data_IF_544034457623
#
_entry.id   IF_544034457623
#
_cell.length_a   1.000
_cell.length_b   1.000
_cell.length_c   1.000
_cell.angle_alpha   90.00
_cell.angle_beta   90.00
_cell.angle_gamma   90.00
#
_symmetry.space_group_name_H-M   'P 1'
#
loop_
_entity.id
_entity.type
_entity.pdbx_description
1 polymer ?
#
# COMPACT_ATOMS: atom_id res chain seq x y z
N UNK A 1 9.74 24.68 -1.84
CA UNK A 1 9.15 24.71 -1.16
C UNK A 1 7.47 25.50 -1.83
N UNK A 2 7.12 26.24 -2.64
CA UNK A 2 6.15 26.42 -3.65
C UNK A 2 5.32 25.27 -3.89
N UNK A 3 5.93 24.34 -4.30
CA UNK A 3 5.30 23.00 -4.80
C UNK A 3 4.56 22.78 -3.55
N UNK A 4 5.25 22.41 -2.71
CA UNK A 4 4.74 21.42 -1.41
C UNK A 4 3.22 22.31 -1.25
N UNK A 5 3.69 23.88 -1.17
CA UNK A 5 1.71 24.20 -0.80
C UNK A 5 0.69 24.13 -1.79
N UNK A 6 1.32 24.39 -3.06
CA UNK A 6 0.47 24.18 -4.58
C UNK A 6 -0.09 22.24 -3.99
N UNK A 7 0.65 21.62 -3.99
CA UNK A 7 -0.15 19.80 -3.50
C UNK A 7 -0.66 20.03 -2.49
N UNK A 8 -0.51 20.77 -1.21
CA UNK A 8 -1.69 20.43 -0.16
C UNK A 8 -2.60 21.33 -0.48
N UNK A 9 -2.27 22.71 -1.20
CA UNK A 9 -3.75 22.59 -1.72
C UNK A 9 -4.72 21.94 -2.44
N UNK A 10 -4.08 21.27 -3.31
CA UNK A 10 -4.80 20.58 -3.96
C UNK A 10 -5.35 19.09 -3.29
N UNK A 11 -4.81 18.80 -2.44
CA UNK A 11 -4.87 17.64 -1.29
C UNK A 11 -5.92 18.04 -0.68
N UNK A 12 -6.48 19.33 -0.11
CA UNK A 12 -6.97 19.76 0.58
C UNK A 12 -8.54 19.91 -0.01
N UNK A 13 -8.58 20.26 -1.47
CA UNK A 13 -9.23 20.57 -2.30
C UNK A 13 -10.58 18.86 -2.43
N UNK A 14 -9.30 17.59 -2.44
CA UNK A 14 -9.82 16.44 -2.90
C UNK A 14 -10.82 15.79 -1.12
N UNK A 15 -10.12 16.48 -0.54
CA UNK A 15 -10.82 16.17 1.07
C UNK A 15 -12.40 16.77 0.91
N UNK A 16 -12.07 17.56 0.48
CA UNK A 16 -13.43 18.16 0.86
C UNK A 16 -14.51 17.89 -0.11
N UNK A 17 -14.28 16.76 -1.17
CA UNK A 17 -15.35 15.64 -1.30
C UNK A 17 -15.26 16.42 -3.33
N UNK A 18 -14.48 16.80 -3.53
CA UNK A 18 -14.11 17.44 -5.08
C UNK A 18 -13.67 16.29 -5.73
N UNK A 19 -14.09 16.26 -6.71
CA UNK A 19 -13.64 14.91 -7.78
C UNK A 19 -11.78 14.90 -8.74
N UNK A 20 -11.72 16.41 -9.25
CA UNK A 20 -11.02 16.87 -10.23
C UNK A 20 -10.05 17.57 -9.14
N UNK A 21 -8.51 17.77 -9.68
CA UNK A 21 -7.79 18.55 -9.27
C UNK A 21 -8.08 20.36 -9.55
N UNK A 22 -7.84 21.19 -8.39
CA UNK A 22 -8.08 22.65 -8.93
C UNK A 22 -6.49 23.41 -9.89
N UNK A 23 -6.56 24.16 -10.17
CA UNK A 23 -5.51 25.11 -10.56
C UNK A 23 -5.06 25.67 -9.47
N UNK A 24 -3.63 25.75 -9.29
CA UNK A 24 -3.41 26.48 -8.26
C UNK A 24 -2.17 26.95 -8.73
N UNK A 25 -2.15 28.49 -8.82
CA UNK A 25 -1.45 29.59 -9.57
C UNK A 25 -0.30 29.85 -8.18
N UNK A 26 1.22 29.32 -8.36
CA UNK A 26 2.02 30.20 -7.27
C UNK A 26 2.48 31.55 -8.01
N UNK A 27 2.19 31.93 -6.99
CA UNK A 27 3.18 33.59 -7.21
C UNK A 27 4.22 34.12 -6.09
N UNK A 28 4.87 34.71 -6.72
CA UNK A 28 5.76 35.03 -5.77
C UNK A 28 6.03 36.72 -5.83
N UNK A 29 6.10 37.59 -4.47
CA UNK A 29 6.40 38.71 -4.67
C UNK A 29 7.91 39.07 -4.53
N UNK A 30 8.42 39.58 -5.10
CA UNK A 30 10.30 39.96 -4.59
C UNK A 30 10.57 41.36 -4.45
N UNK A 31 10.91 41.96 -3.14
CA UNK A 31 11.31 43.52 -2.49
C UNK A 31 12.69 43.46 -2.30
N UNK A 32 13.49 42.68 -3.09
CA UNK A 32 14.92 43.25 -2.54
C UNK A 32 15.98 43.95 -3.43
N UNK A 33 16.97 44.32 -2.81
CA UNK A 33 17.85 45.12 -3.43
C UNK A 33 18.61 45.15 -5.17
N UNK A 34 18.41 43.79 -5.23
CA UNK A 34 19.20 43.84 -6.97
C UNK A 34 17.94 43.37 -7.60
N UNK A 35 17.90 44.15 -8.32
CA UNK A 35 16.56 44.04 -9.91
C UNK A 35 17.51 44.15 -10.99
N UNK A 36 16.96 43.10 -11.76
CA UNK A 36 15.93 42.66 -11.69
C UNK A 36 16.47 41.22 -11.04
N UNK A 37 15.45 40.48 -10.69
CA UNK A 37 15.19 39.00 -9.54
C UNK A 37 16.55 38.06 -10.36
N UNK A 38 17.60 37.81 -10.75
CA UNK A 38 18.50 37.28 -10.66
C UNK A 38 18.80 35.65 -10.77
N UNK A 39 17.86 34.82 -9.87
CA UNK A 39 17.71 33.62 -10.10
C UNK A 39 16.49 32.98 -11.03
N UNK A 40 16.89 31.97 -10.91
CA UNK A 40 15.71 31.15 -11.59
C UNK A 40 14.61 30.85 -11.20
N UNK A 41 13.33 31.04 -11.55
CA UNK A 41 11.83 30.52 -10.93
C UNK A 41 11.47 29.30 -11.33
N UNK A 42 12.36 28.77 -12.37
CA UNK A 42 11.78 27.58 -12.95
C UNK A 42 12.40 26.08 -11.55
N UNK A 43 11.81 25.49 -10.88
CA UNK A 43 12.37 24.98 -9.79
C UNK A 43 13.11 23.25 -10.55
N UNK A 44 12.72 23.24 -11.95
CA UNK A 44 13.59 22.09 -12.46
C UNK A 44 14.86 22.50 -12.28
N UNK A 45 15.05 23.76 -12.76
CA UNK A 45 16.90 24.00 -12.54
C UNK A 45 17.70 23.49 -11.76
N UNK A 46 16.86 23.47 -10.27
CA UNK A 46 17.64 23.06 -9.40
C UNK A 46 18.47 21.97 -8.87
N UNK A 47 17.95 20.98 -9.99
CA UNK A 47 18.54 19.94 -10.14
C UNK A 47 19.94 19.97 -10.53
N UNK A 48 20.35 18.58 -10.09
CA UNK A 48 21.72 18.67 -10.94
C UNK A 48 21.98 18.58 -12.32
N UNK A 49 20.86 17.79 -12.54
CA UNK A 49 20.04 17.12 -13.87
C UNK A 49 18.79 18.00 -14.48
N UNK A 50 19.21 19.39 -14.82
CA UNK A 50 17.67 19.85 -15.17
C UNK A 50 17.18 19.68 -16.32
N UNK A 51 17.67 18.82 -17.44
CA UNK A 51 17.62 18.17 -18.80
C UNK A 51 16.92 17.59 -18.40
N UNK A 52 16.89 16.09 -17.36
CA UNK A 52 16.18 14.78 -17.00
C UNK A 52 15.70 15.27 -16.10
N UNK A 53 15.51 16.25 -15.10
CA UNK A 53 14.23 16.30 -14.73
C UNK A 53 13.36 17.02 -15.29
N UNK A 54 13.08 17.91 -16.13
CA UNK A 54 12.24 18.03 -17.12
C UNK A 54 11.52 16.75 -17.40
N UNK A 55 12.72 16.03 -18.30
CA UNK A 55 12.00 15.08 -18.60
C UNK A 55 10.76 13.91 -18.25
N UNK A 56 10.96 14.22 -16.58
CA UNK A 56 10.48 13.21 -15.59
C UNK A 56 9.45 14.03 -15.16
N UNK A 57 9.32 15.37 -15.09
CA UNK A 57 8.04 15.94 -13.88
C UNK A 57 7.26 16.58 -14.56
N UNK A 58 7.66 16.66 -16.44
CA UNK A 58 6.82 17.48 -17.39
C UNK A 58 5.98 16.81 -18.04
N UNK A 59 6.24 15.50 -18.29
CA UNK A 59 5.21 14.15 -19.05
C UNK A 59 4.56 13.75 -18.04
N UNK A 60 4.22 12.96 -18.71
CA UNK A 60 3.14 11.73 -17.93
C UNK A 60 3.87 10.78 -17.06
N UNK A 61 3.49 10.49 -16.08
CA UNK A 61 5.11 9.90 -15.33
C UNK A 61 5.40 8.36 -15.81
N UNK A 62 6.04 7.73 -16.05
CA UNK A 62 6.05 6.36 -16.23
C UNK A 62 5.78 5.24 -15.94
N UNK A 63 4.45 4.58 -16.82
CA UNK A 63 3.72 3.47 -16.10
C UNK A 63 4.70 2.16 -16.29
N UNK A 64 4.90 1.14 -15.36
CA UNK A 64 5.84 -0.40 -15.96
C UNK A 64 4.58 -0.98 -15.63
N UNK A 65 3.87 -1.13 -16.41
CA UNK A 65 3.40 -2.36 -16.74
C UNK A 65 4.00 -3.85 -16.81
N UNK A 66 3.51 -4.40 -15.72
CA UNK A 66 4.36 -5.42 -15.59
C UNK A 66 3.73 -6.70 -16.44
N UNK A 67 2.36 -6.30 -16.41
CA UNK A 67 1.69 -7.00 -16.73
C UNK A 67 1.74 -7.75 -18.26
N UNK A 68 2.34 -7.38 -19.35
CA UNK A 68 2.84 -7.24 -20.19
C UNK A 68 4.79 -7.85 -20.72
N UNK A 69 5.66 -7.51 -19.39
CA UNK A 69 6.70 -7.58 -19.24
C UNK A 69 7.01 -9.17 -19.08
N UNK A 70 7.94 -9.91 -20.19
CA UNK A 70 8.02 -11.45 -20.22
C UNK A 70 9.07 -11.24 -18.89
N UNK A 71 9.11 -13.17 -18.34
CA UNK A 71 9.80 -13.64 -17.38
C UNK A 71 10.49 -13.38 -17.44
N UNK A 72 11.45 -13.68 -18.52
CA UNK A 72 12.96 -13.91 -19.03
C UNK A 72 13.76 -12.66 -18.72
N UNK A 73 12.26 -11.50 -19.33
CA UNK A 73 12.67 -9.79 -18.90
C UNK A 73 12.84 -9.55 -17.54
N UNK A 74 11.79 -9.66 -17.16
CA UNK A 74 12.03 -9.83 -15.63
C UNK A 74 13.04 -10.39 -14.72
N UNK A 75 13.59 -11.86 -15.21
CA UNK A 75 14.32 -11.90 -14.46
C UNK A 75 15.88 -11.39 -14.61
N UNK A 76 15.70 -10.24 -15.45
CA UNK A 76 17.30 -9.25 -16.13
C UNK A 76 17.32 -8.40 -14.83
N UNK A 77 16.18 -7.91 -14.21
CA UNK A 77 15.99 -6.63 -13.67
C UNK A 77 16.23 -6.79 -12.32
N UNK A 78 17.51 -7.45 -11.89
CA UNK A 78 17.97 -7.51 -10.81
C UNK A 78 17.78 -7.81 -9.30
N UNK A 79 17.86 -6.46 -8.49
CA UNK A 79 16.96 -6.90 -7.35
C UNK A 79 15.44 -6.43 -7.47
N UNK A 80 14.48 -5.91 -8.09
CA UNK A 80 13.30 -5.41 -8.43
C UNK A 80 12.27 -6.80 -9.27
N UNK A 81 13.38 -7.60 -9.66
CA UNK A 81 12.96 -8.81 -10.40
C UNK A 81 12.00 -9.72 -9.34
N UNK A 82 12.25 -10.09 -8.67
CA UNK A 82 11.88 -10.36 -6.97
C UNK A 82 10.03 -9.85 -6.83
N UNK A 83 9.97 -8.72 -6.80
CA UNK A 83 9.06 -8.38 -6.67
C UNK A 83 7.69 -7.72 -8.17
N UNK A 84 8.64 -7.69 -8.77
CA UNK A 84 7.80 -7.89 -10.48
C UNK A 84 7.16 -9.07 -10.90
N UNK A 85 8.07 -10.02 -10.63
CA UNK A 85 7.34 -11.40 -11.11
C UNK A 85 6.44 -11.79 -9.81
N UNK A 86 6.38 -11.79 -8.68
CA UNK A 86 5.46 -11.82 -7.58
C UNK A 86 4.31 -11.04 -7.81
N UNK A 87 4.68 -9.68 -8.28
CA UNK A 87 3.65 -8.97 -8.91
C UNK A 87 2.54 -9.22 -9.54
N UNK A 88 3.37 -9.46 -10.96
CA UNK A 88 2.69 -10.10 -11.93
C UNK A 88 1.52 -11.46 -11.26
N UNK A 89 1.91 -12.40 -10.87
CA UNK A 89 1.43 -13.65 -11.16
C UNK A 89 1.25 -14.06 -9.68
N UNK A 90 0.72 -12.99 -8.29
CA UNK A 90 0.02 -13.04 -7.55
C UNK A 90 -1.11 -13.49 -7.37
N UNK A 91 -1.60 -13.18 -8.74
CA UNK A 91 -3.36 -13.07 -8.70
C UNK A 91 -3.53 -14.70 -9.88
N UNK A 92 -2.53 -15.00 -10.13
CA UNK A 92 -2.66 -16.37 -11.03
C UNK A 92 -3.05 -17.54 -9.56
N UNK A 93 -3.56 -18.56 -10.30
CA UNK A 93 -4.16 -19.96 -9.40
C UNK A 93 -2.74 -20.52 -8.69
N UNK A 94 -1.76 -20.90 -9.70
CA UNK A 94 -0.81 -21.27 -9.46
C UNK A 94 0.36 -20.61 -9.09
N UNK A 95 0.97 -20.66 -7.97
CA UNK A 95 1.98 -19.83 -7.86
C UNK A 95 3.43 -20.88 -7.56
N UNK A 96 3.36 -22.28 -7.87
CA UNK A 96 4.39 -23.30 -7.53
C UNK A 96 5.14 -23.25 -9.21
N UNK A 97 4.15 -22.58 -9.82
CA UNK A 97 5.13 -22.44 -11.44
C UNK A 97 6.71 -21.53 -11.69
N UNK A 98 7.12 -20.47 -10.53
CA UNK A 98 7.36 -19.57 -10.04
C UNK A 98 8.16 -19.79 -9.50
N UNK A 99 8.45 -21.10 -8.58
CA UNK A 99 9.28 -21.73 -7.56
C UNK A 99 10.85 -21.60 -8.32
N UNK A 100 10.95 -21.96 -9.32
CA UNK A 100 12.33 -22.34 -9.84
C UNK A 100 13.23 -20.95 -10.43
N UNK A 101 12.25 -20.01 -10.60
CA UNK A 101 12.67 -18.97 -10.39
C UNK A 101 12.98 -17.90 -9.57
N UNK A 102 12.06 -17.97 -9.38
CA UNK A 102 12.84 -17.29 -7.56
C UNK A 102 13.35 -17.59 -6.76
N UNK A 103 13.53 -19.06 -6.93
CA UNK A 103 15.06 -19.80 -6.44
C UNK A 103 15.97 -19.29 -7.19
N UNK A 104 16.12 -19.13 -8.38
CA UNK A 104 17.05 -18.43 -9.05
C UNK A 104 17.78 -16.75 -8.56
N UNK A 105 16.65 -16.14 -8.50
CA UNK A 105 16.39 -14.88 -8.22
C UNK A 105 17.17 -14.74 -6.94
N UNK A 106 16.78 -15.37 -5.85
CA UNK A 106 17.55 -15.37 -4.55
C UNK A 106 18.98 -15.85 -4.29
N UNK A 107 18.85 -17.56 -5.17
CA UNK A 107 20.58 -17.54 -5.55
C UNK A 107 21.33 -16.67 -5.78
N UNK A 108 21.43 -15.40 -6.07
CA UNK A 108 22.00 -14.11 -6.75
C UNK A 108 22.42 -13.42 -5.90
N UNK A 109 21.58 -13.43 -4.99
CA UNK A 109 21.88 -12.27 -3.35
C UNK A 109 21.52 -10.91 -3.66
N UNK A 110 20.96 -10.62 -5.06
CA UNK A 110 20.34 -9.47 -5.48
C UNK A 110 19.10 -8.92 -4.12
N UNK A 111 18.25 -9.68 -3.63
CA UNK A 111 17.14 -9.32 -2.26
C UNK A 111 18.49 -8.94 -0.72
N UNK A 112 17.91 -8.24 -0.32
CA UNK A 112 18.51 -8.11 0.95
C UNK A 112 17.04 -8.37 1.64
N UNK A 113 17.03 -8.49 3.36
CA UNK A 113 16.56 -8.63 4.54
C UNK A 113 15.04 -7.84 4.26
N UNK A 114 15.09 -6.34 4.12
CA UNK A 114 13.80 -5.69 4.21
C UNK A 114 13.11 -5.55 2.99
N UNK A 115 13.60 -6.32 1.59
CA UNK A 115 13.11 -6.59 0.51
C UNK A 115 12.05 -7.98 0.42
N UNK A 116 13.43 -8.57 1.06
CA UNK A 116 12.65 -10.02 1.53
C UNK A 116 10.94 -10.23 2.34
N UNK A 117 11.09 -8.97 3.72
CA UNK A 117 10.40 -8.98 4.12
C UNK A 117 9.33 -8.29 3.57
N UNK A 118 9.19 -7.24 2.98
CA UNK A 118 8.53 -6.58 2.05
C UNK A 118 7.74 -7.68 1.21
N UNK A 119 8.24 -8.44 0.86
CA UNK A 119 7.72 -9.40 -0.55
C UNK A 119 6.80 -10.31 0.69
N UNK A 120 7.34 -10.90 1.30
CA UNK A 120 6.49 -11.76 2.12
C UNK A 120 5.48 -10.96 2.79
N UNK A 121 5.51 -10.02 2.98
CA UNK A 121 4.08 -8.93 3.91
C UNK A 121 3.32 -8.87 2.47
N UNK A 122 4.12 -8.55 1.05
CA UNK A 122 2.70 -8.51 0.42
C UNK A 122 1.80 -9.51 -0.26
N UNK A 123 2.52 -10.48 -0.42
CA UNK A 123 2.60 -12.01 -0.54
C UNK A 123 1.15 -12.42 0.32
N UNK A 124 1.25 -12.23 1.35
CA UNK A 124 0.91 -12.91 2.95
C UNK A 124 -1.13 -12.39 2.88
N UNK A 125 -0.93 -10.55 2.56
CA UNK A 125 -1.74 -9.75 2.59
C UNK A 125 -2.59 -9.88 1.28
N UNK A 126 -1.91 -9.61 -0.32
CA UNK A 126 -2.32 -9.94 -1.57
C UNK A 126 -2.30 -11.61 -2.01
N UNK A 127 -2.36 -12.15 -1.31
CA UNK A 127 -2.46 -13.51 -1.69
C UNK A 127 -3.23 -14.64 -1.00
N UNK A 128 -4.12 -15.55 -1.43
CA UNK A 128 -4.37 -16.94 -0.92
C UNK A 128 -3.34 -17.48 0.30
N UNK A 129 -3.29 -17.52 2.17
CA UNK A 129 -2.72 -17.64 2.91
C UNK A 129 -2.64 -18.91 2.78
N UNK A 130 -3.09 -19.77 2.51
CA UNK A 130 -2.73 -21.63 2.30
C UNK A 130 -1.54 -21.96 1.12
N UNK A 131 -2.26 -21.15 0.05
CA UNK A 131 -0.91 -21.41 -0.85
C UNK A 131 0.15 -21.36 -0.68
N UNK A 132 0.19 -20.00 -0.48
CA UNK A 132 1.54 -19.17 0.58
C UNK A 132 2.37 -19.76 1.19
N UNK A 133 1.68 -20.48 2.47
CA UNK A 133 2.66 -21.35 2.87
C UNK A 133 3.26 -22.75 2.59
N UNK A 134 2.75 -22.90 1.82
CA UNK A 134 3.08 -24.61 0.69
C UNK A 134 4.30 -23.70 -0.15
N UNK A 135 4.23 -22.92 -1.01
CA UNK A 135 4.23 -22.03 -1.81
C UNK A 135 5.88 -21.92 -0.86
N UNK A 136 6.38 -21.44 -0.15
CA UNK A 136 7.31 -20.13 0.86
C UNK A 136 7.96 -21.88 1.07
N UNK A 137 7.61 -22.67 1.72
CA UNK A 137 7.71 -24.23 1.94
C UNK A 137 9.01 -24.45 1.41
N UNK A 138 8.48 -24.83 -0.55
CA UNK A 138 9.31 -25.03 -1.33
C UNK A 138 10.50 -24.10 -1.38
N UNK A 139 10.19 -22.97 -1.42
CA UNK A 139 11.54 -22.26 -1.99
C UNK A 139 12.40 -22.50 -0.89
N UNK A 140 12.09 -22.34 0.48
CA UNK A 140 12.85 -22.51 1.62
C UNK A 140 13.86 -23.88 1.42
N UNK A 141 12.85 -24.94 1.26
CA UNK A 141 13.80 -26.51 1.04
C UNK A 141 14.58 -26.68 0.05
N UNK A 142 15.07 -24.97 -0.80
CA UNK A 142 15.63 -25.03 -2.58
C UNK A 142 16.66 -24.31 -2.21
N UNK A 143 16.65 -23.69 -0.83
CA UNK A 143 17.72 -22.47 -0.81
C UNK A 143 18.04 -23.13 0.87
N UNK A 144 19.04 -23.46 1.47
CA UNK A 144 18.97 -24.35 2.70
C UNK A 144 19.33 -22.72 3.61
N UNK A 145 21.39 -22.10 2.56
CA UNK A 145 21.41 -20.72 3.20
C UNK A 145 20.45 -20.22 3.92
N UNK A 146 19.35 -19.87 3.39
CA UNK A 146 18.29 -18.75 3.41
C UNK A 146 16.93 -19.57 4.39
N UNK A 147 17.36 -20.64 4.58
CA UNK A 147 15.88 -21.59 5.17
C UNK A 147 15.33 -20.69 6.23
N UNK A 148 16.23 -20.87 7.27
CA UNK A 148 16.09 -20.63 8.48
C UNK A 148 15.36 -19.24 8.49
N UNK A 149 16.40 -18.38 8.19
CA UNK A 149 15.63 -16.50 7.86
C UNK A 149 14.28 -16.82 7.06
N UNK A 150 14.24 -17.30 6.23
CA UNK A 150 12.76 -17.42 5.04
C UNK A 150 11.67 -18.20 6.28
N UNK A 151 12.07 -19.01 6.80
CA UNK A 151 10.76 -19.76 8.20
C UNK A 151 10.98 -18.80 8.92
N UNK A 152 11.07 -17.96 9.78
CA UNK A 152 11.66 -17.28 10.75
C UNK A 152 10.72 -16.06 10.50
N UNK A 153 10.99 -15.40 9.18
CA UNK A 153 9.90 -14.32 8.21
C UNK A 153 8.58 -14.96 8.39
N UNK A 154 8.56 -15.84 7.66
CA UNK A 154 6.89 -16.80 7.56
C UNK A 154 6.44 -16.76 8.93
N UNK A 155 7.22 -17.51 9.64
CA UNK A 155 6.40 -17.10 11.61
C UNK A 155 5.72 -16.21 12.08
N UNK A 156 6.57 -15.15 12.22
CA UNK A 156 6.52 -13.79 12.51
C UNK A 156 5.25 -13.24 11.64
N UNK A 157 5.09 -13.49 10.59
CA UNK A 157 3.49 -12.88 9.56
C UNK A 157 2.56 -13.84 10.18
N UNK A 158 2.78 -15.07 10.05
CA UNK A 158 1.92 -15.73 10.69
C UNK A 158 1.28 -15.52 11.77
N UNK A 159 2.17 -15.44 13.43
CA UNK A 159 1.69 -14.59 14.37
C UNK A 159 0.96 -13.48 14.42
N UNK A 160 1.56 -12.38 13.69
CA UNK A 160 0.76 -11.24 13.11
C UNK A 160 -0.52 -11.16 12.71
N UNK A 161 -0.31 -11.97 12.02
CA UNK A 161 -1.77 -12.40 11.33
C UNK A 161 -3.03 -12.70 11.94
N UNK A 162 -2.38 -13.46 13.15
CA UNK A 162 -3.18 -14.57 13.73
C UNK A 162 -3.78 -13.38 14.82
N UNK A 163 -2.69 -12.50 15.81
CA UNK A 163 -3.06 -11.62 16.41
C UNK A 163 -4.26 -10.67 16.16
N UNK A 164 -3.44 -9.92 14.57
CA UNK A 164 -4.72 -9.21 14.26
C UNK A 164 -6.26 -9.99 13.76
N UNK A 165 -6.28 -10.93 13.05
CA UNK A 165 -7.27 -11.64 13.41
C UNK A 165 -8.02 -12.20 14.37
N UNK A 166 -7.63 -12.24 15.43
CA UNK A 166 -8.23 -11.98 16.94
C UNK A 166 -8.91 -11.04 17.78
N UNK A 167 -7.79 -9.83 17.38
CA UNK A 167 -8.36 -8.42 17.76
C UNK A 167 -9.48 -7.87 16.61
N UNK A 168 -9.66 -7.84 15.30
CA UNK A 168 -10.65 -7.67 14.51
C UNK A 168 -11.84 -8.38 14.52
N UNK A 169 -11.38 -9.84 15.13
CA UNK A 169 -12.84 -10.41 15.11
C UNK A 169 -13.36 -10.33 16.60
N UNK A 170 -12.61 -9.62 17.62
CA UNK A 170 -13.08 -9.58 18.75
C UNK A 170 -14.08 -8.12 18.77
N UNK A 171 -13.40 -7.14 17.79
CA UNK A 171 -14.03 -6.11 17.65
C UNK A 171 -14.97 -5.99 16.99
N UNK A 172 -15.19 -7.17 15.92
CA UNK A 172 -16.22 -7.44 15.19
C UNK A 172 -17.69 -7.79 15.81
N UNK A 173 -17.03 -9.24 16.54
CA UNK A 173 -18.55 -9.48 17.50
C UNK A 173 -18.48 -8.74 18.86
N UNK A 174 -17.72 -7.44 18.91
CA UNK A 174 -18.01 -6.68 19.73
C UNK A 174 -19.28 -5.78 19.31
N UNK A 175 -18.99 -5.67 18.40
CA UNK A 175 -19.86 -4.33 17.62
C UNK A 175 -21.24 -5.19 16.85
N UNK A 176 -21.06 -6.43 16.54
CA UNK A 176 -22.20 -7.39 16.12
C UNK A 176 -23.68 -6.93 17.66
N UNK A 177 -22.61 -7.27 18.56
CA UNK A 177 -22.95 -7.48 19.88
C UNK A 177 -23.56 -6.18 20.77
N UNK A 178 -23.54 -5.68 19.94
CA UNK A 178 -24.06 -3.86 20.29
C UNK A 178 -25.05 -3.65 19.05
N UNK A 179 -24.75 -3.99 17.67
CA UNK A 179 -26.05 -3.88 17.19
C UNK A 179 -27.39 -4.33 17.38
N UNK A 180 -26.84 -5.78 17.94
CA UNK A 180 -27.67 -6.86 18.02
C UNK A 180 -28.56 -6.56 19.49
N UNK A 181 -28.09 -5.67 20.57
CA UNK A 181 -28.43 -4.67 21.62
C UNK A 181 -29.72 -4.08 21.31
N UNK A 182 -29.11 -2.88 20.25
CA UNK A 182 -29.15 -1.48 19.96
C UNK A 182 -30.79 -1.99 19.27
N UNK A 183 -30.97 -3.25 17.84
CA UNK A 183 -32.21 -3.75 17.50
C UNK A 183 -32.84 -4.03 18.95
N UNK A 184 -32.85 -4.83 19.83
CA UNK A 184 -33.52 -5.05 20.71
C UNK A 184 -34.02 -3.67 21.48
N UNK A 185 -33.53 -3.18 21.76
CA UNK A 185 -33.98 -1.82 22.37
C UNK A 185 -34.74 -1.22 21.88
N UNK A 186 -34.43 -0.86 20.63
CA UNK A 186 -35.45 -0.26 19.49
C UNK A 186 -36.67 -0.82 19.22
N UNK A 187 -37.25 -2.12 18.68
CA UNK A 187 -38.05 -2.55 19.49
C UNK A 187 -39.08 -2.49 20.25
N UNK A 188 -37.79 -2.11 21.07
CA UNK A 188 -38.56 -2.36 22.90
C UNK A 188 -39.35 -1.22 22.97
N UNK A 189 -39.12 -0.13 22.47
CA UNK A 189 -39.46 1.32 22.34
C UNK A 189 -38.44 2.83 22.91
N UNK A 190 -37.28 2.27 22.79
CA UNK A 190 -36.44 2.73 23.66
C UNK A 190 -36.10 3.56 22.50
N UNK A 191 -35.49 5.40 23.07
CA UNK A 191 -35.16 6.72 22.18
C UNK A 191 -33.55 6.32 21.65
N UNK A 192 -33.52 6.84 20.23
CA UNK A 192 -32.25 6.42 19.44
C UNK A 192 -31.46 7.10 20.34
N UNK A 193 -31.07 7.67 20.92
CA UNK A 193 -30.04 8.91 22.12
C UNK A 193 -29.60 7.75 23.36
N UNK A 194 -30.77 7.03 24.02
CA UNK A 194 -30.97 6.32 24.71
C UNK A 194 -30.31 5.30 24.32
N UNK A 195 -30.66 4.68 23.09
CA UNK A 195 -29.89 3.53 22.39
C UNK A 195 -28.12 3.71 22.16
N UNK A 196 -27.96 4.41 21.37
CA UNK A 196 -26.60 5.32 20.90
C UNK A 196 -25.54 5.43 22.48
N UNK A 197 -26.56 5.84 23.08
CA UNK A 197 -25.33 6.01 25.26
C UNK A 197 -24.96 4.62 25.76
N UNK A 198 -26.15 3.98 25.67
CA UNK A 198 -26.03 2.72 26.26
C UNK A 198 -25.35 1.42 25.35
N UNK A 199 -25.49 1.70 24.17
CA UNK A 199 -24.55 0.78 23.20
C UNK A 199 -23.25 0.98 22.91
N UNK A 200 -22.70 2.25 23.34
CA UNK A 200 -21.40 3.20 22.72
C UNK A 200 -21.20 2.77 21.46
N UNK A 201 -22.40 3.06 20.10
CA UNK A 201 -22.41 3.12 19.35
C UNK A 201 -22.42 4.43 18.53
N UNK A 202 -21.71 4.70 17.34
CA UNK A 202 -21.88 5.62 16.52
C UNK A 202 -23.17 6.11 15.99
N UNK A 203 -23.34 7.24 15.45
CA UNK A 203 -24.86 7.89 15.05
C UNK A 203 -24.77 6.78 13.98
N UNK A 204 -23.32 6.76 13.21
CA UNK A 204 -23.85 6.14 11.57
C UNK A 204 -23.70 5.13 11.34
N UNK A 205 -23.42 4.62 12.72
CA UNK A 205 -23.97 2.51 12.90
C UNK A 205 -24.87 1.78 12.70
N UNK A 206 -25.89 2.85 13.24
CA UNK A 206 -27.30 3.18 12.68
C UNK A 206 -28.21 3.40 12.11
N UNK A 207 -27.33 4.31 11.25
CA UNK A 207 -28.21 4.56 9.78
C UNK A 207 -27.70 4.10 8.73
N UNK A 208 -26.76 2.70 8.43
CA UNK A 208 -26.57 1.88 8.07
C UNK A 208 -27.88 1.38 7.20
N UNK A 209 -28.80 1.23 8.01
CA UNK A 209 -29.68 0.06 8.08
C UNK A 209 -31.24 0.47 7.95
N UNK A 210 -31.08 2.07 7.14
CA UNK A 210 -32.48 2.22 7.03
C UNK A 210 -32.81 2.46 5.51
N UNK A 211 -32.84 0.89 5.29
CA UNK A 211 -33.79 0.50 3.33
C UNK A 211 -34.59 -0.90 4.14
#
# INVERSE_FOLDING_TARGET
>A
RLMRYAMAAMQRHLEAGHKTLPLVVPMLFYHGNRSPYPFSLCWLDEFADPVMARKLYATAFPLVDITVVPDDEIMRHRRVALLELIQKHIRQRDLMGLVEQLVALLVKGYANDTQLQSLFNYMMHTGDAARFNTFIRQVAMRIPQHKEKIMTIAERLRQEGHRNGLQQGKQEGQRLAALRIARSMLNDGFDRDTVLRVTGLAPADLASESH
#
